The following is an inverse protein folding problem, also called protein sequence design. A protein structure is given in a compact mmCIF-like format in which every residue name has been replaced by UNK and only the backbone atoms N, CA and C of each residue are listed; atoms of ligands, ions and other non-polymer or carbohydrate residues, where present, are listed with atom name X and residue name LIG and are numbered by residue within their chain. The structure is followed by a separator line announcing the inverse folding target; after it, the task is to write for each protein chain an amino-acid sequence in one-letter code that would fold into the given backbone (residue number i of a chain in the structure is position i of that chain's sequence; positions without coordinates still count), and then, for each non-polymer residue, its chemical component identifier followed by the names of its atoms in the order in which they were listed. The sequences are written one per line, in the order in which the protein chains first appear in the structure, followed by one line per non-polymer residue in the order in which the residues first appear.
data_IF_221757495846
#
_entry.id   IF_221757495846
#
_cell.length_a   1.000
_cell.length_b   1.000
_cell.length_c   1.000
_cell.angle_alpha   90.00
_cell.angle_beta   90.00
_cell.angle_gamma   90.00
#
_symmetry.space_group_name_H-M   'P 1'
#
loop_
_entity.id
_entity.type
_entity.pdbx_description
1 polymer ?
#
# COMPACT_ATOMS: atom_id res chain seq x y z
N UNK A 1 -18.94 48.17 40.76
CA UNK A 1 -18.59 47.36 39.10
C UNK A 1 -18.79 45.91 39.54
N UNK A 2 -19.40 45.81 38.60
CA UNK A 2 -20.47 44.26 39.08
C UNK A 2 -19.79 43.09 38.44
N UNK A 3 -19.45 42.08 39.56
CA UNK A 3 -18.76 40.50 39.10
C UNK A 3 -19.74 39.97 38.23
N UNK A 4 -20.97 40.83 37.97
CA UNK A 4 -21.42 40.30 36.26
C UNK A 4 -21.12 40.35 35.02
N UNK A 5 -19.91 41.13 35.01
CA UNK A 5 -19.03 41.47 33.66
C UNK A 5 -18.25 40.18 33.37
N UNK A 6 -17.65 39.62 34.77
CA UNK A 6 -16.47 38.57 34.48
C UNK A 6 -17.30 37.23 34.16
N UNK A 7 -18.59 37.11 34.68
CA UNK A 7 -19.10 35.90 34.79
C UNK A 7 -19.71 36.07 33.16
N UNK A 8 -19.76 36.75 32.25
CA UNK A 8 -20.11 36.74 30.93
C UNK A 8 -18.94 36.01 30.15
N UNK A 9 -17.77 36.94 30.54
CA UNK A 9 -16.05 36.41 29.74
C UNK A 9 -16.17 34.92 29.79
N UNK A 10 -16.26 34.22 31.37
CA UNK A 10 -15.73 33.24 31.47
C UNK A 10 -16.79 32.12 30.54
N UNK A 11 -18.25 32.35 30.32
CA UNK A 11 -18.87 31.05 29.41
C UNK A 11 -18.88 31.41 28.30
N UNK A 12 -18.31 32.59 27.56
CA UNK A 12 -17.53 32.90 25.90
C UNK A 12 -16.68 32.09 26.15
N UNK A 13 -15.75 31.67 26.84
CA UNK A 13 -14.73 31.04 26.58
C UNK A 13 -14.85 29.81 26.41
N UNK A 14 -15.81 29.15 27.10
CA UNK A 14 -16.26 27.62 27.52
C UNK A 14 -16.40 27.10 26.13
N UNK A 15 -17.24 28.36 25.19
CA UNK A 15 -17.47 27.05 23.47
C UNK A 15 -16.69 27.25 22.88
N UNK A 16 -15.26 27.88 23.05
CA UNK A 16 -14.18 27.59 21.60
C UNK A 16 -13.24 26.53 22.31
N UNK A 17 -13.38 25.67 23.42
CA UNK A 17 -12.98 24.52 23.39
C UNK A 17 -13.59 23.65 22.68
N UNK A 18 -12.98 23.42 21.30
CA UNK A 18 -13.11 23.05 20.07
C UNK A 18 -13.33 21.06 20.79
N UNK A 19 -14.64 20.72 21.10
CA UNK A 19 -14.33 19.47 21.03
C UNK A 19 -13.80 18.52 20.21
N UNK A 20 -12.41 18.10 20.23
CA UNK A 20 -11.54 17.10 19.68
C UNK A 20 -12.86 15.78 19.38
N UNK A 21 -13.24 15.52 18.23
CA UNK A 21 -14.21 14.67 17.91
C UNK A 21 -13.15 13.80 17.49
N UNK A 22 -13.27 12.26 18.73
CA UNK A 22 -12.65 11.11 18.36
C UNK A 22 -13.38 10.58 16.81
N UNK A 23 -12.21 10.60 15.87
CA UNK A 23 -13.00 9.81 15.12
C UNK A 23 -12.57 8.35 14.60
N UNK A 24 -13.38 7.69 14.42
CA UNK A 24 -12.96 6.34 13.83
C UNK A 24 -12.82 6.20 12.40
N UNK A 25 -11.36 5.60 12.44
CA UNK A 25 -11.08 5.23 10.94
C UNK A 25 -11.13 3.83 10.29
N UNK A 26 -11.71 3.63 9.59
CA UNK A 26 -11.08 2.24 9.25
C UNK A 26 -10.64 1.94 7.74
N UNK A 27 -9.16 1.83 7.58
CA UNK A 27 -8.70 2.18 6.12
C UNK A 27 -8.47 0.54 5.08
N UNK A 28 -8.96 0.36 4.12
CA UNK A 28 -8.22 -0.58 3.06
C UNK A 28 -7.15 -0.71 2.30
N UNK A 29 -6.34 -1.17 2.68
CA UNK A 29 -5.08 -1.31 1.59
C UNK A 29 -5.22 -2.67 0.82
N UNK A 30 -5.48 -2.00 -0.50
CA UNK A 30 -5.20 -3.50 -1.65
C UNK A 30 -3.77 -3.60 -1.76
N UNK A 31 -3.07 -4.50 -1.50
CA UNK A 31 -1.86 -4.53 -2.03
C UNK A 31 -1.40 -5.27 -2.98
N UNK A 32 -0.15 -5.65 -2.92
CA UNK A 32 0.69 -7.33 -4.26
C UNK A 32 1.02 -8.19 -2.77
N UNK A 33 1.20 -9.18 -3.48
CA UNK A 33 1.03 -10.73 -2.92
C UNK A 33 2.22 -10.55 -1.80
N UNK A 34 3.52 -10.36 -2.09
CA UNK A 34 4.61 -10.61 -0.97
C UNK A 34 4.50 -9.36 0.27
N UNK A 35 3.98 -8.37 0.04
CA UNK A 35 3.94 -7.52 1.12
C UNK A 35 3.25 -7.68 2.39
N UNK A 36 2.35 -8.99 2.61
CA UNK A 36 1.69 -9.30 3.89
C UNK A 36 2.61 -8.77 5.27
N UNK A 37 4.05 -8.95 5.60
CA UNK A 37 4.44 -9.24 6.48
C UNK A 37 5.40 -7.84 6.75
N UNK A 38 5.57 -7.26 5.49
CA UNK A 38 5.76 -5.55 5.72
C UNK A 38 4.53 -5.07 6.20
N UNK A 39 3.23 -5.25 5.74
CA UNK A 39 2.35 -4.10 5.93
C UNK A 39 1.73 -4.84 7.26
N UNK A 40 1.84 -5.79 7.81
CA UNK A 40 1.56 -6.27 9.14
C UNK A 40 2.49 -5.24 10.21
N UNK A 41 3.77 -5.61 9.79
CA UNK A 41 4.32 -4.54 10.94
C UNK A 41 4.35 -3.08 10.51
N UNK A 42 4.66 -2.37 9.44
CA UNK A 42 4.04 -1.01 9.11
C UNK A 42 2.56 -0.78 9.46
N UNK A 43 1.73 -1.09 9.70
CA UNK A 43 0.15 -0.58 10.10
C UNK A 43 0.36 -0.93 11.43
N UNK A 44 0.80 -1.31 12.44
CA UNK A 44 0.70 -1.27 13.36
C UNK A 44 1.72 -0.25 13.85
N UNK A 45 3.04 0.18 13.27
CA UNK A 45 4.14 1.15 13.47
C UNK A 45 3.11 2.29 13.14
N UNK A 46 2.30 2.91 11.65
CA UNK A 46 1.61 3.95 11.69
C UNK A 46 0.35 4.13 12.80
N UNK A 47 -0.14 3.15 12.91
CA UNK A 47 -1.41 3.30 14.26
C UNK A 47 -0.74 4.15 15.48
N UNK A 48 0.67 3.23 16.17
CA UNK A 48 1.45 3.72 16.92
C UNK A 48 1.49 5.40 16.84
N UNK A 49 1.96 5.58 15.48
CA UNK A 49 2.84 6.68 15.19
C UNK A 49 1.46 7.67 14.79
N UNK A 50 0.20 7.50 14.50
CA UNK A 50 -1.00 8.43 14.14
C UNK A 50 -1.46 8.81 15.80
N UNK A 51 -1.44 7.91 16.72
CA UNK A 51 -2.18 8.02 17.75
C UNK A 51 -1.07 8.50 18.95
N UNK A 52 -0.29 9.00 18.69
CA UNK A 52 0.78 9.84 19.60
C UNK A 52 -0.14 11.38 19.09
N UNK A 53 -0.09 11.66 18.19
CA UNK A 53 -0.52 13.13 17.74
C UNK A 53 -2.13 13.31 17.80
N UNK A 54 -3.06 12.47 17.61
CA UNK A 54 -4.76 12.05 18.13
C UNK A 54 -5.01 11.09 18.44
N UNK A 55 -4.72 10.93 20.10
CA UNK A 55 -4.46 10.00 21.16
C UNK A 55 -6.07 9.56 20.73
N UNK A 56 -7.35 10.36 20.79
CA UNK A 56 -8.54 9.97 20.64
C UNK A 56 -9.01 9.41 19.31
N UNK A 57 -8.53 9.20 18.77
CA UNK A 57 -8.88 8.11 16.99
C UNK A 57 -8.45 7.33 17.32
N UNK A 58 -9.44 6.40 16.60
CA UNK A 58 -9.36 4.91 16.07
C UNK A 58 -8.97 4.82 15.07
N UNK A 59 -7.81 4.28 14.46
CA UNK A 59 -7.20 3.60 13.43
C UNK A 59 -7.50 1.78 13.01
N UNK A 60 -8.13 1.55 12.36
CA UNK A 60 -7.98 0.32 11.85
C UNK A 60 -7.48 -0.03 10.53
N UNK A 61 -6.47 -0.43 10.26
CA UNK A 61 -6.02 -1.05 9.07
C UNK A 61 -6.10 -2.45 8.54
N UNK A 62 -6.90 -2.53 7.40
CA UNK A 62 -7.32 -3.58 6.58
C UNK A 62 -6.63 -3.99 5.38
N UNK A 63 -6.35 -5.44 5.09
CA UNK A 63 -5.07 -5.48 4.29
C UNK A 63 -6.04 -6.55 3.40
N UNK A 64 -5.52 -6.57 1.77
CA UNK A 64 -5.89 -7.25 1.04
C UNK A 64 -4.63 -7.64 0.00
N UNK A 65 -4.31 -9.04 -0.24
CA UNK A 65 -2.54 -9.56 -0.79
C UNK A 65 -3.68 -10.82 -2.16
N UNK A 66 -2.46 -10.30 -2.68
CA UNK A 66 -2.84 -10.99 -4.31
C UNK A 66 -2.11 -10.16 -5.38
N UNK A 67 -2.25 -11.37 -6.52
CA UNK A 67 -1.58 -10.57 -8.05
C UNK A 67 -1.35 -9.42 -8.14
N UNK A 68 -0.88 -8.24 -8.26
CA UNK A 68 -1.01 -6.78 -8.85
C UNK A 68 -2.06 -6.38 -9.59
N UNK A 69 -2.14 -7.07 -11.07
CA UNK A 69 -3.12 -7.51 -11.60
C UNK A 69 -4.58 -7.46 -11.78
N UNK A 70 -5.19 -8.58 -10.83
CA UNK A 70 -6.01 -9.07 -10.13
C UNK A 70 -6.32 -8.46 -9.36
N UNK A 71 -5.45 -7.75 -8.21
CA UNK A 71 -5.87 -6.26 -7.03
C UNK A 71 -6.34 -5.46 -7.85
N UNK A 72 -5.74 -4.88 -8.59
CA UNK A 72 -6.36 -3.71 -9.52
C UNK A 72 -7.15 -3.94 -10.08
N UNK A 73 -8.11 -5.00 -11.16
CA UNK A 73 -8.82 -4.78 -11.37
C UNK A 73 -10.06 -4.84 -10.40
N UNK A 74 -9.81 -6.18 -8.92
CA UNK A 74 -10.71 -6.33 -8.02
C UNK A 74 -11.55 -4.23 -7.30
N UNK A 75 -9.90 -3.41 -7.57
CA UNK A 75 -10.78 -2.16 -6.95
C UNK A 75 -11.39 -1.02 -8.25
N UNK A 76 -11.23 -1.84 -9.78
CA UNK A 76 -11.68 -1.17 -10.90
C UNK A 76 -13.65 -2.11 -10.64
N UNK A 77 -13.66 -2.91 -10.43
CA UNK A 77 -14.75 -3.77 -10.29
C UNK A 77 -15.80 -3.34 -9.16
N UNK A 78 -15.01 -2.30 -8.06
CA UNK A 78 -15.97 -1.95 -6.76
C UNK A 78 -15.31 -2.35 -5.53
N UNK A 79 -14.09 -2.81 -5.54
CA UNK A 79 -13.34 -3.10 -4.38
C UNK A 79 -13.28 -1.73 -3.74
N UNK A 80 -13.80 -1.30 -2.80
CA UNK A 80 -13.36 0.44 -1.93
C UNK A 80 -11.94 0.19 -1.43
N UNK A 81 -11.26 0.66 -2.14
CA UNK A 81 -9.89 0.66 -1.62
C UNK A 81 -9.59 1.88 -0.63
N UNK A 82 -8.88 2.61 -0.21
CA UNK A 82 -8.39 3.48 0.40
C UNK A 82 -7.15 3.88 -0.19
N UNK A 83 -6.21 3.11 0.35
CA UNK A 83 -5.00 2.99 -0.85
C UNK A 83 -4.63 1.87 -1.44
N UNK A 84 -3.79 1.65 -2.46
CA UNK A 84 -3.60 1.08 -3.12
C UNK A 84 -1.69 1.03 -3.76
N UNK A 85 -1.30 0.14 -2.73
CA UNK A 85 0.02 -0.33 -2.99
C UNK A 85 0.61 -1.45 -3.58
N UNK A 86 0.62 -1.23 -5.57
CA UNK A 86 0.97 -2.61 -5.82
C UNK A 86 2.31 -2.74 -6.98
N UNK A 87 2.30 -3.41 -7.41
CA UNK A 87 3.93 -3.75 -7.64
C UNK A 87 4.49 -3.73 -9.01
N UNK A 88 3.61 -2.66 -9.73
CA UNK A 88 4.15 -1.47 -10.53
C UNK A 88 3.07 -0.19 -11.08
N UNK A 89 3.65 0.55 -11.50
CA UNK A 89 3.04 1.88 -12.21
C UNK A 89 1.77 1.44 -13.02
N UNK A 90 1.66 0.67 -13.63
CA UNK A 90 0.78 0.39 -14.94
C UNK A 90 -0.46 -0.26 -14.56
N UNK A 91 -0.61 -0.58 -13.27
CA UNK A 91 -1.66 -1.49 -12.28
C UNK A 91 -2.23 -0.10 -11.65
N UNK A 92 -1.94 0.53 -11.28
CA UNK A 92 -2.39 1.86 -10.76
C UNK A 92 -2.66 3.03 -11.57
N UNK A 93 -2.22 2.48 -12.74
CA UNK A 93 -2.59 3.83 -14.34
C UNK A 93 -3.68 2.94 -14.68
N UNK A 94 -3.87 1.89 -14.62
CA UNK A 94 -5.30 1.22 -15.10
C UNK A 94 -6.46 1.52 -13.91
N UNK A 95 -6.45 1.44 -12.77
CA UNK A 95 -7.34 1.94 -11.61
C UNK A 95 -7.52 3.37 -12.39
N UNK A 96 -6.73 4.44 -12.32
CA UNK A 96 -7.08 6.08 -12.13
C UNK A 96 -7.73 6.36 -13.87
N UNK A 97 -7.63 5.23 -15.03
CA UNK A 97 -8.12 5.35 -16.18
C UNK A 97 -9.40 4.97 -16.59
N UNK A 98 -9.63 3.34 -15.47
CA UNK A 98 -11.22 3.17 -15.87
C UNK A 98 -11.47 2.75 -14.57
N UNK A 99 -11.18 2.71 -13.52
CA UNK A 99 -11.91 2.89 -12.26
C UNK A 99 -12.68 4.40 -11.87
N UNK A 100 -11.46 5.40 -12.33
CA UNK A 100 -11.73 6.80 -11.73
C UNK A 100 -11.91 7.42 -10.78
N UNK A 101 -11.58 6.38 -9.26
CA UNK A 101 -11.46 6.49 -8.14
C UNK A 101 -9.43 6.92 -7.37
N UNK A 102 -9.36 7.05 -8.87
CA UNK A 102 -7.95 8.22 -8.63
C UNK A 102 -7.45 8.97 -9.46
N UNK A 103 -6.81 10.21 -9.33
CA UNK A 103 -6.58 11.00 -10.14
C UNK A 103 -5.28 10.75 -11.29
N UNK A 104 -5.69 10.86 -12.86
CA UNK A 104 -4.65 10.05 -13.20
C UNK A 104 -3.37 10.87 -13.55
N UNK A 105 -2.92 11.78 -12.73
CA UNK A 105 -1.35 12.54 -12.52
C UNK A 105 -0.70 12.06 -10.89
N UNK A 106 -1.52 10.39 -10.34
CA UNK A 106 -1.42 10.46 -9.12
C UNK A 106 -0.19 9.91 -9.11
N UNK A 107 0.83 9.61 -10.25
CA UNK A 107 2.23 9.16 -9.61
C UNK A 107 3.55 10.53 -9.31
N UNK A 108 2.53 11.52 -9.86
CA UNK A 108 3.40 12.71 -9.56
C UNK A 108 3.04 13.52 -7.97
N UNK A 109 2.25 12.83 -7.22
CA UNK A 109 1.56 13.11 -5.92
C UNK A 109 2.38 13.26 -4.78
N UNK A 110 3.61 12.02 -4.81
CA UNK A 110 4.48 11.33 -3.62
C UNK A 110 6.04 11.78 -4.07
N UNK A 111 6.77 11.84 -3.62
CA UNK A 111 8.24 12.08 -4.15
C UNK A 111 8.49 10.15 -5.02
N UNK A 112 9.44 10.71 -5.74
CA UNK A 112 10.32 9.30 -6.34
C UNK A 112 9.30 8.89 -7.15
N UNK A 113 8.54 9.22 -8.05
CA UNK A 113 7.53 8.88 -8.98
C UNK A 113 6.31 7.60 -7.87
N UNK A 114 5.92 7.97 -7.14
CA UNK A 114 5.26 7.41 -5.81
C UNK A 114 5.98 6.18 -5.80
N UNK A 115 7.39 5.67 -5.70
CA UNK A 115 7.85 4.80 -5.28
C UNK A 115 8.56 4.37 -4.09
N UNK A 116 8.31 4.28 -2.91
CA UNK A 116 9.36 4.78 -1.33
C UNK A 116 10.14 3.89 -1.50
N UNK A 117 10.26 2.36 -2.58
CA UNK A 117 10.71 1.39 -2.28
C UNK A 117 11.60 1.02 -3.42
N UNK A 118 12.17 0.38 -3.66
CA UNK A 118 12.46 -0.70 -4.51
C UNK A 118 13.19 -1.93 -4.32
N UNK A 119 12.85 -2.53 -5.48
CA UNK A 119 13.60 -4.60 -5.49
C UNK A 119 14.17 -4.66 -6.53
N UNK A 120 14.36 -5.90 -6.54
CA UNK A 120 15.11 -6.46 -8.08
C UNK A 120 14.34 -7.96 -7.84
N UNK A 121 14.81 -8.54 -9.62
CA UNK A 121 14.70 -10.05 -9.60
C UNK A 121 15.95 -10.84 -9.33
N UNK A 122 16.14 -12.20 -8.69
CA UNK A 122 16.95 -12.63 -8.49
C UNK A 122 16.78 -14.04 -8.66
N UNK A 123 17.76 -15.15 -8.43
CA UNK A 123 17.39 -16.60 -8.74
C UNK A 123 17.24 -17.06 -6.81
N UNK A 124 16.48 -17.76 -6.65
CA UNK A 124 16.33 -18.33 -5.24
C UNK A 124 16.67 -20.07 -6.07
N UNK A 125 17.95 -20.87 -5.79
CA UNK A 125 18.00 -22.14 -5.96
C UNK A 125 18.04 -23.25 -4.83
N UNK A 126 17.89 -24.27 -5.21
CA UNK A 126 18.42 -25.46 -3.54
C UNK A 126 19.60 -25.39 -3.32
N UNK A 127 19.30 -25.74 -1.72
CA UNK A 127 20.70 -25.87 -0.73
C UNK A 127 21.71 -25.98 -1.79
N UNK A 128 22.99 -25.71 -2.10
CA UNK A 128 24.13 -25.88 -2.57
C UNK A 128 24.08 -25.64 -4.17
N UNK A 129 23.43 -25.24 -5.12
CA UNK A 129 22.98 -24.83 -6.03
C UNK A 129 23.01 -26.22 -7.21
N UNK A 130 22.42 -26.99 -6.92
CA UNK A 130 22.60 -28.54 -7.50
C UNK A 130 22.61 -28.58 -9.02
N UNK A 131 22.40 -27.42 -9.63
CA UNK A 131 22.23 -27.41 -11.28
C UNK A 131 23.02 -25.79 -11.87
N UNK A 132 23.95 -25.56 -11.01
CA UNK A 132 24.79 -24.77 -11.05
C UNK A 132 24.20 -23.20 -12.18
N UNK A 133 23.28 -22.76 -11.37
CA UNK A 133 22.59 -21.57 -11.99
C UNK A 133 23.19 -20.75 -11.53
N UNK A 134 23.88 -19.54 -12.43
CA UNK A 134 24.58 -18.13 -12.09
C UNK A 134 23.85 -17.11 -13.28
N UNK A 135 23.22 -17.33 -14.05
CA UNK A 135 22.89 -16.54 -14.91
C UNK A 135 21.43 -16.70 -16.09
N UNK A 136 20.77 -15.25 -16.68
CA UNK A 136 19.87 -16.05 -17.27
C UNK A 136 19.77 -17.34 -18.16
N UNK A 137 21.00 -17.62 -19.08
CA UNK A 137 21.30 -18.66 -20.17
C UNK A 137 21.26 -19.68 -19.75
N UNK A 138 21.23 -20.10 -18.04
CA UNK A 138 21.02 -21.34 -17.25
C UNK A 138 19.83 -21.92 -17.19
N UNK A 139 18.68 -20.93 -17.27
CA UNK A 139 17.60 -21.15 -16.66
C UNK A 139 16.65 -22.21 -18.22
N UNK A 140 17.53 -22.03 -19.26
CA UNK A 140 16.92 -22.74 -20.47
C UNK A 140 17.68 -23.88 -20.74
N UNK A 141 18.65 -24.45 -20.10
CA UNK A 141 18.87 -25.78 -19.94
C UNK A 141 18.16 -27.19 -19.85
N UNK A 142 17.98 -27.93 -20.62
CA UNK A 142 16.56 -29.02 -20.99
C UNK A 142 16.50 -29.93 -19.18
N UNK A 143 17.54 -29.56 -18.15
CA UNK A 143 17.50 -30.47 -17.24
C UNK A 143 16.88 -29.44 -16.01
N UNK A 144 16.62 -28.20 -16.50
CA UNK A 144 16.37 -27.02 -15.43
C UNK A 144 14.76 -27.05 -15.69
N UNK A 145 13.69 -26.73 -14.99
CA UNK A 145 12.16 -26.39 -14.23
C UNK A 145 12.46 -24.65 -13.54
N UNK A 146 11.92 -24.13 -14.11
CA UNK A 146 11.69 -22.17 -13.69
C UNK A 146 10.34 -22.43 -13.36
N UNK A 147 10.16 -22.09 -11.73
CA UNK A 147 9.00 -21.70 -11.12
C UNK A 147 8.67 -19.96 -11.82
N UNK A 148 7.95 -19.54 -12.32
CA UNK A 148 7.57 -18.44 -12.59
C UNK A 148 6.47 -17.93 -12.38
N UNK A 149 5.41 -17.05 -12.03
CA UNK A 149 4.15 -16.46 -11.67
C UNK A 149 3.37 -16.74 -12.71
N UNK A 150 2.12 -16.39 -13.05
CA UNK A 150 1.35 -15.95 -14.75
C UNK A 150 1.46 -14.45 -14.51
N UNK A 151 2.21 -13.50 -16.10
CA UNK A 151 2.17 -12.52 -15.97
C UNK A 151 0.97 -11.91 -15.93
N UNK A 152 -0.69 -12.63 -16.90
CA UNK A 152 -1.67 -12.16 -16.74
C UNK A 152 -2.74 -11.38 -15.36
N UNK A 153 -2.07 -11.93 -13.88
CA UNK A 153 -2.46 -11.93 -13.21
C UNK A 153 -1.27 -10.76 -11.89
N UNK A 154 -0.37 -11.78 -12.16
CA UNK A 154 1.14 -11.16 -11.50
C UNK A 154 2.02 -9.45 -11.77
N UNK A 155 2.70 -9.14 -11.38
CA UNK A 155 3.57 -7.63 -11.45
C UNK A 155 4.10 -8.25 -11.39
N UNK A 156 4.99 -8.86 -10.23
CA UNK A 156 6.24 -10.15 -10.31
C UNK A 156 6.74 -10.60 -11.61
N UNK A 157 5.95 -11.31 -12.01
CA UNK A 157 5.57 -11.85 -12.96
C UNK A 157 5.68 -10.87 -14.31
N UNK A 158 5.57 -9.98 -14.70
CA UNK A 158 5.88 -9.19 -15.51
C UNK A 158 7.33 -8.42 -15.58
N UNK A 159 8.04 -8.41 -14.10
CA UNK A 159 9.21 -8.36 -14.08
C UNK A 159 10.02 -9.29 -14.15
N UNK A 160 9.84 -10.10 -13.88
CA UNK A 160 10.65 -11.48 -13.76
C UNK A 160 10.83 -11.53 -15.57
N UNK A 161 9.54 -11.24 -16.41
CA UNK A 161 9.58 -11.59 -17.84
C UNK A 161 10.85 -10.75 -18.73
N UNK A 162 10.23 -9.04 -17.98
CA UNK A 162 11.23 -8.00 -18.27
C UNK A 162 12.98 -8.04 -18.28
N UNK A 163 13.24 -9.18 -17.12
CA UNK A 163 14.38 -9.00 -16.28
C UNK A 163 15.76 -10.07 -17.20
N UNK A 164 14.97 -10.93 -18.14
CA UNK A 164 15.18 -11.63 -19.09
C UNK A 164 15.51 -11.18 -20.34
#
# INVERSE_FOLDING_TARGET
MSIRRFALAALASAVFAGSAVAKDYELLNVSYDPTRELYQDYNAEFVNFWKKSHPDDKVEIKQSHGGSGKQARGVIDGLRADVVTLALAGDIDEIAKLGKTLPENWQTRLPDASTPYTSTIVFLVRKGNPKGIKDWGDLIKKDVSVITPNPKTSGGARWNFLAA
#
